data_IF_774669815594
#
_entry.id   IF_774669815594
#
_cell.length_a   1.000
_cell.length_b   1.000
_cell.length_c   1.000
_cell.angle_alpha   90.00
_cell.angle_beta   90.00
_cell.angle_gamma   90.00
#
_symmetry.space_group_name_H-M   'P 1'
#
loop_
_entity.id
_entity.type
_entity.pdbx_description
1 polymer ?
#
# COMPACT_ATOMS: atom_id res chain seq x y z
N UNK A 1 -6.96 16.74 19.89
CA UNK A 1 -7.44 16.37 19.04
C UNK A 1 -5.90 16.21 18.17
N UNK A 2 -5.56 15.24 17.85
CA UNK A 2 -4.45 14.88 17.03
C UNK A 2 -4.16 15.15 15.37
N UNK A 3 -3.38 15.32 15.03
CA UNK A 3 -3.30 15.25 13.65
C UNK A 3 -2.41 15.08 12.54
N UNK A 4 -2.19 14.91 11.43
CA UNK A 4 -1.35 14.64 10.22
C UNK A 4 -1.17 15.79 9.05
N UNK A 5 -0.52 17.08 9.19
CA UNK A 5 -1.13 17.99 8.16
C UNK A 5 0.30 17.81 7.22
N UNK A 6 0.90 16.37 7.13
CA UNK A 6 1.76 16.23 6.40
C UNK A 6 1.60 15.41 5.15
N UNK A 7 0.17 14.55 5.20
CA UNK A 7 -0.12 13.31 4.38
C UNK A 7 -0.34 14.23 3.13
N UNK A 8 -0.08 13.33 2.16
CA UNK A 8 -0.33 14.38 0.42
C UNK A 8 1.19 15.01 0.59
N UNK A 9 2.71 15.27 1.55
CA UNK A 9 3.41 16.01 1.08
C UNK A 9 4.46 14.61 1.34
N UNK A 10 4.29 13.67 1.76
CA UNK A 10 5.27 12.77 2.29
C UNK A 10 5.04 11.31 1.80
N UNK A 11 5.63 10.69 0.05
CA UNK A 11 5.42 9.99 -0.64
C UNK A 11 3.55 9.62 -1.24
N UNK A 12 3.54 8.84 -2.02
CA UNK A 12 2.58 9.11 -2.70
C UNK A 12 0.79 7.99 -2.17
N UNK A 13 0.28 7.67 -2.83
CA UNK A 13 -1.19 6.90 -2.21
C UNK A 13 -0.84 6.22 -1.29
N UNK A 14 -0.04 4.45 -1.10
CA UNK A 14 0.21 3.85 -0.10
C UNK A 14 0.95 3.99 1.10
N UNK A 15 1.82 5.30 0.90
CA UNK A 15 2.19 6.03 1.94
C UNK A 15 1.12 6.78 2.74
N UNK A 16 0.30 7.33 2.17
CA UNK A 16 -0.84 8.18 2.43
C UNK A 16 -1.63 7.50 3.23
N UNK A 17 -2.03 6.38 2.41
CA UNK A 17 -2.90 5.28 3.81
C UNK A 17 -2.36 4.85 4.84
N UNK A 18 -1.37 4.26 4.87
CA UNK A 18 -0.33 4.49 6.10
C UNK A 18 -0.88 5.68 6.83
N UNK A 19 -0.30 6.28 6.34
CA UNK A 19 -0.55 7.61 7.16
C UNK A 19 -1.27 8.15 7.68
N UNK A 20 -2.75 8.18 7.08
CA UNK A 20 -4.13 8.03 7.54
C UNK A 20 -4.35 6.86 8.36
N UNK A 21 -4.25 6.03 8.27
CA UNK A 21 -4.81 4.59 9.05
C UNK A 21 -4.15 4.87 10.75
N UNK A 22 -2.56 4.69 10.25
CA UNK A 22 -2.21 5.06 11.76
C UNK A 22 -2.30 6.51 12.72
N UNK A 23 -2.86 7.39 11.99
CA UNK A 23 -3.40 8.63 12.91
C UNK A 23 -5.04 7.83 13.39
N UNK A 24 -5.54 7.69 12.83
CA UNK A 24 -6.88 6.71 12.72
C UNK A 24 -7.01 5.74 13.91
N UNK A 25 -6.12 5.02 13.85
CA UNK A 25 -5.78 4.11 14.85
C UNK A 25 -5.60 4.31 16.54
N UNK A 26 -4.20 5.31 16.34
CA UNK A 26 -3.62 5.93 16.96
C UNK A 26 -5.14 7.12 18.28
N UNK A 27 -5.73 7.66 17.54
CA UNK A 27 -6.61 8.60 17.74
C UNK A 27 -7.96 7.75 18.09
N UNK A 28 -8.44 6.61 17.89
CA UNK A 28 -9.22 5.53 18.43
C UNK A 28 -8.49 4.90 19.96
N UNK A 29 -7.27 4.17 20.00
CA UNK A 29 -6.75 3.89 20.98
C UNK A 29 -6.74 4.93 21.77
N UNK A 30 -6.55 6.12 21.98
CA UNK A 30 -6.31 7.41 23.00
C UNK A 30 -7.85 7.92 23.02
N UNK A 31 -8.64 7.23 22.41
CA UNK A 31 -10.63 8.12 22.43
C UNK A 31 -10.32 9.61 22.26
N UNK A 32 -8.82 10.23 21.49
CA UNK A 32 -8.79 11.25 20.55
C UNK A 32 -10.16 11.84 18.97
N UNK A 33 -10.33 13.00 18.91
CA UNK A 33 -10.71 13.33 17.76
C UNK A 33 -9.39 13.36 16.81
N UNK A 34 -9.48 13.45 15.56
CA UNK A 34 -8.14 13.27 14.46
C UNK A 34 -8.44 14.35 13.53
N UNK A 35 -7.86 14.93 13.05
CA UNK A 35 -7.53 15.88 11.73
C UNK A 35 -7.15 15.72 10.41
N UNK A 36 -7.31 15.47 9.09
CA UNK A 36 -6.03 15.62 7.85
C UNK A 36 -6.58 16.95 7.52
N UNK A 37 -4.98 16.94 6.59
CA UNK A 37 -5.51 18.54 5.55
C UNK A 37 -5.62 18.28 4.39
N UNK A 38 -6.81 19.09 4.43
CA UNK A 38 -7.37 19.55 2.67
C UNK A 38 -6.59 19.23 1.51
N UNK A 39 -6.97 18.62 0.64
CA UNK A 39 -6.37 17.91 -0.78
C UNK A 39 -5.79 18.99 -1.23
N UNK A 40 -5.93 20.13 -1.73
CA UNK A 40 -5.29 21.09 -1.99
C UNK A 40 -3.74 22.31 -1.49
N UNK A 41 -3.21 21.23 -0.33
CA UNK A 41 -2.02 21.04 0.05
C UNK A 41 -1.06 20.33 -0.11
N UNK A 42 -1.55 19.18 -0.76
CA UNK A 42 -1.02 17.80 -1.53
C UNK A 42 0.04 18.14 -2.56
N UNK A 43 0.96 17.88 -2.17
CA UNK A 43 1.86 17.75 -3.82
C UNK A 43 2.81 18.98 -3.36
N UNK A 44 2.65 19.88 -2.29
CA UNK A 44 3.11 21.72 -2.11
C UNK A 44 4.87 20.89 -1.82
N UNK A 45 5.08 19.88 -1.20
CA UNK A 45 6.59 20.24 -0.57
C UNK A 45 7.08 18.64 -1.32
N UNK A 46 6.67 17.70 -1.72
CA UNK A 46 7.02 16.71 -2.57
C UNK A 46 6.98 16.40 -4.35
N UNK A 47 7.99 16.56 -5.11
CA UNK A 47 7.56 16.24 -5.99
C UNK A 47 7.31 15.01 -6.49
N UNK A 48 7.32 14.02 -5.81
CA UNK A 48 6.60 12.72 -6.26
C UNK A 48 5.32 12.78 -6.16
N UNK A 49 4.96 13.23 -5.20
CA UNK A 49 3.58 13.70 -5.12
C UNK A 49 2.41 14.52 -5.76
N UNK A 50 3.50 15.54 -6.36
CA UNK A 50 2.93 16.88 -6.89
C UNK A 50 2.65 16.13 -8.56
N UNK A 51 3.47 15.05 -9.03
CA UNK A 51 3.36 14.70 -10.24
C UNK A 51 2.63 13.55 -9.93
N UNK A 52 1.87 13.05 -8.90
CA UNK A 52 1.15 11.81 -8.48
C UNK A 52 -0.42 12.32 -9.00
N UNK A 53 -1.49 11.82 -9.86
CA UNK A 53 -2.97 12.23 -10.03
C UNK A 53 -3.75 12.05 -9.07
N UNK A 54 -3.06 10.81 -8.38
CA UNK A 54 -3.77 10.18 -6.97
C UNK A 54 -3.54 10.51 -5.95
N UNK A 55 -4.53 10.51 -5.04
CA UNK A 55 -4.43 10.59 -3.76
C UNK A 55 -5.42 9.78 -3.19
N UNK A 56 -5.53 9.73 -1.17
CA UNK A 56 -6.58 8.61 -0.63
C UNK A 56 -8.16 9.97 -0.77
N UNK A 57 -8.32 10.54 -1.29
CA UNK A 57 -8.98 11.48 -1.46
C UNK A 57 -9.66 11.36 -2.54
N UNK A 58 -9.24 11.26 -3.46
CA UNK A 58 -9.88 10.96 -5.28
C UNK A 58 -9.95 9.89 -5.27
N UNK A 59 -9.69 8.33 -4.41
CA UNK A 59 -9.36 7.13 -4.48
C UNK A 59 -10.75 6.68 -3.51
N UNK A 60 -11.01 7.20 -2.38
CA UNK A 60 -11.36 6.81 -1.23
C UNK A 60 -12.41 8.02 -1.14
N UNK A 61 -13.69 7.35 -1.53
CA UNK A 61 -15.15 8.17 -1.28
C UNK A 61 -15.38 8.64 0.82
N UNK A 62 -14.97 8.01 1.21
CA UNK A 62 -15.29 8.18 2.91
C UNK A 62 -14.21 8.21 3.09
N UNK A 63 -13.19 9.14 2.83
CA UNK A 63 -11.99 9.75 3.17
C UNK A 63 -12.72 11.18 3.33
N UNK A 64 -13.61 11.91 2.50
CA UNK A 64 -13.83 13.14 2.66
C UNK A 64 -14.77 13.49 4.06
N UNK A 65 -15.47 12.34 4.64
CA UNK A 65 -16.28 12.12 5.57
C UNK A 65 -15.58 12.76 7.04
N UNK A 66 -14.48 12.81 7.14
CA UNK A 66 -13.47 13.39 8.07
C UNK A 66 -13.23 14.84 8.69
N UNK A 67 -12.70 14.94 9.49
CA UNK A 67 -12.55 16.31 10.43
C UNK A 67 -11.15 16.93 8.95
N UNK A 68 -11.29 17.75 8.00
CA UNK A 68 -10.50 18.29 7.10
C UNK A 68 -10.03 19.65 7.85
N UNK A 69 -8.96 19.63 7.90
CA UNK A 69 -8.12 20.97 8.30
C UNK A 69 -6.92 20.81 8.57
N UNK A 70 -6.10 22.59 8.85
CA UNK A 70 -4.98 22.05 8.80
C UNK A 70 -4.94 22.29 10.57
N UNK A 71 -4.14 22.00 11.33
CA UNK A 71 -4.03 22.14 12.45
C UNK A 71 -2.69 23.19 13.06
N UNK A 72 -2.40 23.72 14.15
CA UNK A 72 -1.64 24.40 14.75
C UNK A 72 -0.84 23.77 15.55
N UNK A 73 -1.00 22.96 15.58
CA UNK A 73 -0.10 21.59 16.86
C UNK A 73 1.31 21.46 16.19
N UNK A 74 1.48 21.64 18.09
CA UNK A 74 3.23 21.11 17.54
C UNK A 74 3.98 19.53 16.84
N UNK A 75 4.94 20.01 16.14
CA UNK A 75 5.35 18.72 15.17
C UNK A 75 5.64 17.32 15.84
N UNK A 76 5.02 15.96 15.65
CA UNK A 76 5.53 15.25 16.50
C UNK A 76 6.28 14.23 15.80
N UNK A 77 7.63 13.87 15.62
CA UNK A 77 8.04 13.29 14.67
C UNK A 77 8.37 12.07 15.19
N UNK A 78 8.07 11.03 13.75
CA UNK A 78 8.17 9.25 13.60
C UNK A 78 9.76 9.32 14.77
N UNK A 79 9.75 8.49 15.34
CA UNK A 79 11.31 8.17 15.91
C UNK A 79 11.88 6.98 15.46
N UNK A 80 10.72 6.31 15.02
CA UNK A 80 11.45 4.53 14.14
C UNK A 80 10.91 4.00 13.45
N UNK A 81 10.96 3.34 12.45
CA UNK A 81 10.02 3.00 11.50
C UNK A 81 9.41 1.98 11.74
N UNK A 82 9.93 0.91 12.53
CA UNK A 82 8.46 0.22 13.60
C UNK A 82 7.70 0.78 14.40
N UNK A 83 7.04 -0.07 14.70
CA UNK A 83 5.72 -0.02 15.92
C UNK A 83 6.16 1.18 17.07
N UNK A 84 5.67 1.90 17.51
CA UNK A 84 6.18 2.79 18.19
C UNK A 84 5.25 2.19 19.58
N UNK A 85 5.47 1.37 20.66
CA UNK A 85 4.27 1.30 21.55
C UNK A 85 4.26 2.23 22.23
N UNK A 86 5.20 2.76 22.91
CA UNK A 86 5.20 3.83 23.63
C UNK A 86 4.40 4.92 23.35
N UNK A 87 4.49 5.26 22.04
CA UNK A 87 3.51 6.53 21.41
C UNK A 87 2.31 5.99 21.27
N UNK A 88 2.10 4.64 21.19
CA UNK A 88 0.45 4.10 20.56
C UNK A 88 -0.11 4.03 21.94
N UNK A 89 0.31 3.99 23.19
CA UNK A 89 0.16 3.57 24.54
C UNK A 89 -0.57 5.37 24.92
N UNK A 90 0.90 6.20 24.88
CA UNK A 90 0.69 7.51 25.72
C UNK A 90 1.05 8.84 24.71
N UNK A 91 0.47 8.14 23.10
CA UNK A 91 0.29 9.45 22.27
C UNK A 91 -0.20 11.12 23.27
N UNK A 92 0.35 11.90 23.46
CA UNK A 92 -0.50 13.43 24.07
C UNK A 92 -0.98 13.88 22.66
N UNK A 93 -2.34 14.59 23.39
CA UNK A 93 -3.24 14.99 22.78
C UNK A 93 -2.73 16.23 22.29
N UNK A 94 -3.14 16.99 21.39
CA UNK A 94 -3.03 18.34 20.60
C UNK A 94 -1.28 18.71 19.75
N UNK A 95 -1.26 17.48 19.35
CA UNK A 95 0.28 16.92 18.17
C UNK A 95 -0.28 16.82 16.51
N UNK A 96 0.78 16.89 16.10
CA UNK A 96 0.71 16.43 14.48
C UNK A 96 2.08 15.80 14.11
N UNK A 97 1.57 14.91 13.78
CA UNK A 97 2.49 13.81 13.07
C UNK A 97 3.26 14.16 11.97
N UNK A 98 4.37 13.85 11.76
CA UNK A 98 5.12 13.71 10.98
C UNK A 98 6.50 12.30 10.80
N UNK A 99 5.84 11.73 9.59
CA UNK A 99 6.59 10.48 9.17
C UNK A 99 5.59 9.86 8.59
N UNK A 100 6.06 8.30 8.51
CA UNK A 100 5.69 6.93 7.97
C UNK A 100 4.62 6.57 8.56
N UNK A 101 5.04 6.31 9.71
CA UNK A 101 4.17 5.39 10.42
C UNK A 101 3.90 4.28 9.46
N UNK A 102 4.54 3.30 8.89
CA UNK A 102 4.21 1.69 8.20
C UNK A 102 4.10 0.92 8.96
N UNK A 103 3.45 0.70 9.86
CA UNK A 103 2.80 -0.23 11.16
C UNK A 103 1.63 -0.64 10.73
N UNK A 104 1.39 -1.73 10.25
CA UNK A 104 -0.33 -1.99 10.81
C UNK A 104 -0.75 -1.91 12.61
N UNK A 105 0.42 -2.73 13.61
CA UNK A 105 -0.20 -2.93 14.48
C UNK A 105 -0.82 -1.40 15.20
N UNK A 106 -0.24 0.17 14.25
CA UNK A 106 -1.15 1.21 14.93
C UNK A 106 -2.78 1.37 14.55
N UNK A 107 -2.88 0.20 13.37
CA UNK A 107 -4.57 -0.21 13.31
C UNK A 107 -5.59 -1.27 12.63
N UNK A 108 -4.67 -2.45 13.24
CA UNK A 108 -5.30 -3.33 13.41
C UNK A 108 -6.45 -3.48 13.79
N UNK A 109 -5.97 -3.20 15.84
CA UNK A 109 -7.32 -3.13 16.53
C UNK A 109 -8.79 -2.43 15.80
N UNK A 110 -8.83 -1.48 14.47
CA UNK A 110 -9.83 -0.89 13.90
C UNK A 110 -9.99 -1.14 12.54
N UNK A 111 -9.61 -2.70 12.00
CA UNK A 111 -9.18 -2.99 10.56
C UNK A 111 -10.40 -2.97 9.88
N UNK A 112 -11.38 -2.97 10.47
CA UNK A 112 -12.86 -3.04 9.71
C UNK A 112 -13.43 -1.74 9.46
N UNK A 113 -12.73 -0.54 10.29
CA UNK A 113 -12.89 0.92 10.22
C UNK A 113 -12.23 1.25 8.84
N UNK A 114 -10.82 0.85 9.04
CA UNK A 114 -9.75 1.19 7.65
C UNK A 114 -10.04 0.44 6.60
N UNK A 115 -10.78 -0.40 6.30
CA UNK A 115 -11.35 -0.91 4.98
C UNK A 115 -12.37 -0.56 4.40
N UNK A 116 -13.78 0.20 5.58
CA UNK A 116 -14.44 0.87 5.29
C UNK A 116 -14.30 2.04 4.67
N UNK A 117 -13.07 2.65 5.11
CA UNK A 117 -12.88 4.34 4.63
C UNK A 117 -11.84 3.81 2.97
N UNK A 118 -11.56 2.96 2.67
CA UNK A 118 -10.74 2.42 1.80
C UNK A 118 -11.44 1.71 0.85
N UNK A 119 -12.79 2.09 0.83
CA UNK A 119 -13.56 1.43 -0.12
C UNK A 119 -13.62 2.37 -1.48
N UNK A 120 -13.32 1.38 -2.62
CA UNK A 120 -13.21 2.50 -3.94
C UNK A 120 -14.66 2.92 -4.30
N UNK A 121 -14.85 3.45 -5.26
CA UNK A 121 -16.11 4.10 -5.89
C UNK A 121 -16.97 3.21 -6.48
N UNK A 122 -17.93 3.01 -6.83
CA UNK A 122 -18.50 1.87 -7.90
C UNK A 122 -18.40 1.84 -8.93
N UNK A 123 -17.87 2.81 -9.67
CA UNK A 123 -17.55 3.19 -11.09
C UNK A 123 -16.06 1.89 -11.13
N UNK A 124 -15.13 2.28 -10.18
CA UNK A 124 -13.57 1.29 -9.95
C UNK A 124 -14.12 -0.44 -9.67
N UNK A 125 -14.43 0.12 -8.49
CA UNK A 125 -15.54 -1.71 -8.51
C UNK A 125 -15.98 -2.29 -9.67
N UNK A 126 -16.51 -1.93 -10.14
CA UNK A 126 -17.23 -2.25 -11.91
C UNK A 126 -16.39 -2.76 -12.51
N UNK A 127 -15.46 -1.59 -13.35
CA UNK A 127 -14.44 -2.13 -13.95
C UNK A 127 -13.29 -2.95 -13.69
N UNK A 128 -12.78 -3.51 -12.20
CA UNK A 128 -12.19 -3.93 -11.73
C UNK A 128 -12.47 -5.71 -11.58
N UNK A 129 -14.61 -5.34 -11.29
CA UNK A 129 -15.18 -6.53 -11.41
C UNK A 129 -15.24 -7.49 -12.58
N UNK A 130 -15.13 -6.81 -13.70
CA UNK A 130 -15.41 -6.98 -15.09
C UNK A 130 -13.81 -7.31 -15.87
N UNK A 131 -12.81 -7.00 -15.59
CA UNK A 131 -11.41 -7.24 -15.35
C UNK A 131 -10.94 -8.75 -14.90
N UNK A 132 -11.36 -8.49 -13.04
CA UNK A 132 -11.35 -10.02 -12.61
C UNK A 132 -12.03 -11.34 -13.43
N UNK A 133 -12.90 -11.03 -13.87
CA UNK A 133 -14.24 -11.88 -14.33
C UNK A 133 -13.63 -12.72 -16.10
N UNK A 134 -12.53 -11.46 -16.57
CA UNK A 134 -11.92 -12.16 -17.89
C UNK A 134 -11.13 -12.64 -17.76
N UNK A 135 -10.50 -12.65 -16.39
CA UNK A 135 -9.41 -13.84 -16.04
C UNK A 135 -9.79 -14.90 -15.18
N UNK A 136 -10.99 -14.82 -14.13
CA UNK A 136 -10.75 -15.74 -13.76
C UNK A 136 -12.20 -16.75 -14.38
N UNK A 137 -11.55 -18.31 -14.42
CA UNK A 137 -12.55 -19.12 -14.90
C UNK A 137 -12.90 -19.81 -13.82
N UNK A 138 -12.82 -20.07 -12.45
CA UNK A 138 -13.07 -20.59 -11.72
C UNK A 138 -12.22 -21.16 -10.65
N UNK A 139 -10.75 -20.81 -11.59
CA UNK A 139 -9.55 -21.30 -10.88
C UNK A 139 -9.06 -19.89 -10.00
N UNK A 140 -8.02 -19.75 -8.59
CA UNK A 140 -7.63 -19.12 -7.78
C UNK A 140 -6.56 -18.20 -8.60
N UNK A 141 -6.79 -16.75 -8.70
CA UNK A 141 -6.31 -15.52 -9.11
C UNK A 141 -5.03 -15.00 -8.29
N UNK A 142 -3.56 -15.27 -8.83
CA UNK A 142 -2.82 -14.67 -8.06
C UNK A 142 -2.57 -13.07 -8.61
N UNK A 143 -2.15 -12.13 -7.53
CA UNK A 143 -1.82 -10.30 -7.66
C UNK A 143 -0.02 -10.43 -7.62
N UNK A 144 0.17 -10.26 -9.25
CA UNK A 144 1.84 -10.88 -8.81
C UNK A 144 2.51 -8.65 -9.45
N UNK A 145 2.95 -8.39 -8.34
CA UNK A 145 3.12 -6.89 -8.34
C UNK A 145 4.85 -6.88 -8.47
N UNK A 146 5.28 -6.20 -9.35
CA UNK A 146 6.59 -5.61 -9.72
C UNK A 146 7.08 -3.89 -9.95
N UNK A 147 7.94 -3.88 -8.59
CA UNK A 147 7.98 -2.77 -8.82
C UNK A 147 9.16 -2.11 -9.67
N UNK A 148 9.40 -0.93 -10.37
CA UNK A 148 11.02 -0.69 -11.28
C UNK A 148 11.27 0.74 -11.24
N UNK A 149 10.19 1.14 -12.33
CA UNK A 149 11.21 2.39 -12.59
C UNK A 149 11.69 3.37 -12.06
N UNK A 150 11.46 4.15 -10.74
CA UNK A 150 11.99 4.99 -10.10
C UNK A 150 12.73 4.03 -8.85
N UNK A 151 12.48 2.22 -9.03
CA UNK A 151 13.43 1.73 -7.74
C UNK A 151 14.89 0.87 -8.82
N UNK A 152 14.86 1.66 -10.19
CA UNK A 152 15.92 1.63 -11.23
C UNK A 152 17.23 2.52 -10.41
N UNK A 153 16.72 3.56 -9.98
CA UNK A 153 17.83 4.78 -9.35
C UNK A 153 18.01 4.88 -8.00
N UNK A 154 17.23 4.17 -7.38
CA UNK A 154 16.77 4.36 -6.13
C UNK A 154 17.46 3.47 -5.43
N UNK A 155 18.61 4.07 -4.43
CA UNK A 155 19.70 3.14 -3.95
C UNK A 155 19.12 3.01 -2.25
N UNK A 156 17.64 3.25 -1.90
CA UNK A 156 17.39 2.53 -0.77
C UNK A 156 16.39 1.49 -1.03
N UNK A 157 15.99 1.15 -2.06
CA UNK A 157 14.82 0.12 -2.50
C UNK A 157 15.23 -1.01 -3.33
N UNK A 158 15.94 -2.15 -2.89
CA UNK A 158 16.25 -3.11 -4.28
C UNK A 158 15.29 -3.28 -5.46
N UNK A 159 15.66 -3.63 -6.56
CA UNK A 159 14.72 -4.21 -7.40
C UNK A 159 14.73 -5.71 -6.72
N UNK A 160 13.56 -6.33 -6.93
CA UNK A 160 13.34 -7.83 -7.01
C UNK A 160 13.59 -8.04 -8.34
N UNK A 161 14.58 -9.72 -7.99
CA UNK A 161 15.17 -10.08 -8.80
C UNK A 161 14.07 -11.13 -9.51
N UNK A 162 14.20 -11.38 -10.97
CA UNK A 162 13.38 -12.73 -11.88
C UNK A 162 13.21 -13.58 -10.81
N UNK A 163 14.08 -14.38 -10.41
CA UNK A 163 15.00 -15.35 -9.49
C UNK A 163 13.68 -15.65 -8.35
N UNK A 164 13.21 -14.45 -7.39
CA UNK A 164 12.39 -14.29 -6.65
C UNK A 164 10.97 -14.02 -7.02
N UNK A 165 10.77 -13.92 -8.17
CA UNK A 165 8.94 -13.79 -8.39
C UNK A 165 8.90 -15.32 -9.19
N UNK A 166 10.30 -16.29 -9.59
CA UNK A 166 10.33 -17.66 -10.51
C UNK A 166 10.04 -18.31 -9.10
N UNK A 167 11.07 -17.77 -8.11
CA UNK A 167 10.85 -18.53 -6.46
C UNK A 167 9.34 -18.86 -6.03
N UNK A 168 8.71 -17.64 -5.68
CA UNK A 168 7.57 -17.31 -5.25
C UNK A 168 6.35 -18.18 -6.10
N UNK A 169 6.22 -18.02 -7.42
CA UNK A 169 5.33 -18.62 -7.67
C UNK A 169 5.35 -19.97 -7.89
N UNK A 170 6.97 -20.80 -7.35
CA UNK A 170 6.59 -22.02 -6.83
C UNK A 170 5.77 -22.67 -5.30
N UNK A 171 4.99 -21.45 -5.12
CA UNK A 171 4.33 -21.55 -3.77
C UNK A 171 2.79 -21.56 -4.08
N UNK A 172 2.54 -21.86 -5.28
CA UNK A 172 1.15 -21.87 -6.38
C UNK A 172 0.68 -22.84 -7.05
N UNK A 173 -0.56 -23.08 -7.19
CA UNK A 173 -1.00 -24.12 -8.45
C UNK A 173 -0.51 -23.75 -9.20
N UNK A 174 0.56 -24.19 -10.37
CA UNK A 174 0.29 -23.78 -12.10
C UNK A 174 -0.50 -23.79 -12.69
N UNK A 175 -1.69 -24.28 -12.67
CA UNK A 175 -3.11 -23.63 -12.86
C UNK A 175 -3.89 -22.78 -12.69
N UNK A 176 -3.55 -21.57 -11.92
CA UNK A 176 -3.58 -20.72 -11.00
C UNK A 176 -3.60 -19.61 -12.20
N UNK A 177 -4.71 -18.83 -12.07
CA UNK A 177 -4.35 -17.60 -12.96
C UNK A 177 -3.40 -16.65 -12.52
N UNK A 178 -2.83 -15.23 -13.07
CA UNK A 178 -1.76 -14.30 -12.95
C UNK A 178 -2.47 -13.43 -13.45
N UNK A 179 -2.43 -11.77 -12.77
CA UNK A 179 -2.75 -10.92 -12.94
C UNK A 179 -1.30 -10.28 -12.72
N UNK A 180 -0.77 -9.50 -13.30
CA UNK A 180 0.80 -8.85 -13.49
C UNK A 180 0.56 -7.46 -13.27
N UNK A 181 0.99 -6.35 -12.50
CA UNK A 181 0.87 -5.51 -11.93
C UNK A 181 2.45 -5.03 -11.93
N UNK A 182 2.63 -4.13 -13.16
CA UNK A 182 3.60 -3.16 -12.59
C UNK A 182 4.11 -1.57 -13.16
N UNK A 183 4.70 -0.71 -12.92
CA UNK A 183 5.27 0.75 -13.12
C UNK A 183 5.85 0.35 -14.51
N UNK A 184 6.20 -0.68 -14.74
CA UNK A 184 6.90 -0.79 -16.24
C UNK A 184 6.42 -2.18 -16.90
N UNK A 185 5.19 -1.83 -17.42
CA UNK A 185 4.23 -3.31 -17.83
C UNK A 185 5.40 -3.49 -19.66
N UNK A 186 5.54 -2.68 -19.87
CA UNK A 186 6.54 -2.92 -21.08
C UNK A 186 7.59 -4.06 -20.96
N UNK A 187 8.26 -4.11 -19.98
CA UNK A 187 9.48 -5.00 -19.35
C UNK A 187 8.77 -6.02 -19.20
N UNK A 188 7.77 -5.69 -18.54
CA UNK A 188 7.30 -7.38 -18.04
C UNK A 188 6.99 -8.24 -19.09
N UNK A 189 6.32 -7.32 -20.46
CA UNK A 189 6.47 -8.56 -21.66
C UNK A 189 7.32 -8.40 -22.21
N UNK A 190 8.54 -8.48 -21.97
CA UNK A 190 9.73 -8.73 -22.33
C UNK A 190 9.90 -9.91 -21.68
N UNK A 191 9.70 -10.30 -20.34
CA UNK A 191 10.06 -11.07 -19.86
C UNK A 191 9.41 -12.54 -20.09
N UNK A 192 10.21 -13.72 -20.62
CA UNK A 192 9.75 -14.58 -20.95
C UNK A 192 9.00 -15.97 -20.49
N UNK A 193 9.06 -15.38 -18.73
CA UNK A 193 7.86 -15.78 -17.78
C UNK A 193 6.56 -15.89 -17.73
N UNK A 194 6.01 -14.56 -18.46
CA UNK A 194 4.84 -14.11 -18.41
C UNK A 194 4.52 -14.24 -20.07
N UNK A 195 4.96 -14.68 -20.96
CA UNK A 195 4.78 -14.93 -22.15
C UNK A 195 3.70 -15.99 -22.16
N UNK A 196 3.02 -16.07 -21.19
CA UNK A 196 1.78 -17.45 -21.32
C UNK A 196 0.64 -16.23 -22.02
N UNK A 197 -0.18 -16.40 -22.71
CA UNK A 197 -1.60 -16.12 -23.55
C UNK A 197 -2.63 -16.33 -22.33
N UNK A 198 -2.69 -16.85 -21.16
CA UNK A 198 -3.46 -16.98 -20.06
C UNK A 198 -3.53 -15.97 -18.64
N UNK A 199 -2.01 -14.90 -18.95
CA UNK A 199 -1.49 -13.95 -18.14
C UNK A 199 -2.24 -12.52 -18.55
N UNK A 200 -2.43 -12.24 -17.64
CA UNK A 200 -3.22 -10.57 -17.73
C UNK A 200 -1.96 -9.71 -16.93
N UNK A 201 -0.96 -8.36 -17.95
CA UNK A 201 -0.51 -7.77 -17.80
C UNK A 201 -1.31 -6.30 -17.27
N UNK A 202 -1.22 -5.91 -16.13
CA UNK A 202 -2.19 -4.56 -16.18
C UNK A 202 -1.47 -3.61 -16.58
N UNK A 203 -1.98 -3.18 -18.34
CA UNK A 203 -1.18 -1.63 -18.83
C UNK A 203 -2.48 -0.69 -19.18
N UNK A 204 -2.10 0.44 -19.11
CA UNK A 204 -3.09 1.94 -19.27
C UNK A 204 -4.12 1.58 -17.98
N UNK A 205 -3.69 0.98 -17.11
CA UNK A 205 -5.14 1.69 -15.87
C UNK A 205 -4.23 2.84 -14.95
N UNK A 206 -4.78 3.29 -14.46
CA UNK A 206 -4.62 4.01 -13.27
C UNK A 206 -4.31 3.21 -11.93
N UNK A 207 -3.57 3.76 -11.20
CA UNK A 207 -3.56 3.51 -9.62
C UNK A 207 -4.24 2.42 -8.71
N UNK A 208 -5.36 3.60 -9.04
CA UNK A 208 -6.41 2.94 -8.03
C UNK A 208 -7.35 1.53 -8.83
N UNK A 209 -7.37 1.49 -10.02
CA UNK A 209 -7.81 0.23 -10.65
C UNK A 209 -6.64 -0.62 -10.39
N UNK A 210 -5.18 -0.70 -10.80
CA UNK A 210 -4.83 -1.59 -10.28
C UNK A 210 -4.53 -2.00 -8.43
N UNK A 211 -5.16 -0.82 -7.85
CA UNK A 211 -4.95 -1.57 -6.51
C UNK A 211 -6.22 -2.10 -6.22
N UNK A 212 -7.29 -1.11 -6.88
CA UNK A 212 -8.84 -2.68 -6.33
C UNK A 212 -8.59 -3.77 -7.22
N UNK A 213 -8.06 -4.04 -8.35
CA UNK A 213 -7.90 -5.56 -9.02
C UNK A 213 -6.91 -6.46 -8.30
N UNK A 214 -5.97 -5.68 -7.56
CA UNK A 214 -5.05 -6.33 -6.63
C UNK A 214 -6.08 -6.97 -5.69
N UNK A 215 -7.19 -6.60 -4.58
CA UNK A 215 -7.95 -6.17 -3.75
C UNK A 215 -8.88 -7.57 -4.05
N UNK A 216 -9.21 -8.10 -5.29
CA UNK A 216 -10.01 -8.92 -5.63
C UNK A 216 -9.15 -10.38 -6.06
N UNK A 217 -7.82 -10.38 -6.18
CA UNK A 217 -7.14 -11.68 -5.74
C UNK A 217 -7.25 -12.35 -4.96
N UNK A 218 -7.24 -13.84 -4.83
CA UNK A 218 -6.66 -14.53 -4.51
C UNK A 218 -5.80 -15.08 -3.44
N UNK A 219 -4.72 -14.81 -3.74
CA UNK A 219 -3.50 -14.36 -3.58
C UNK A 219 -2.36 -13.63 -4.32
N UNK A 220 -1.29 -13.26 -3.28
CA UNK A 220 -0.28 -12.69 -3.60
C UNK A 220 1.18 -12.44 -3.78
N UNK A 221 1.65 -12.42 -4.70
CA UNK A 221 3.14 -12.36 -4.67
C UNK A 221 3.86 -10.31 -4.67
N UNK A 222 3.98 -9.91 -3.59
CA UNK A 222 4.63 -8.58 -3.76
C UNK A 222 5.70 -8.39 -3.55
N UNK A 223 5.73 -7.07 -4.22
CA UNK A 223 7.25 -6.37 -4.04
C UNK A 223 7.38 -5.71 -2.86
N UNK A 224 8.57 -5.12 -2.63
CA UNK A 224 9.03 -4.47 -1.61
C UNK A 224 8.27 -2.60 -1.81
N UNK A 225 7.14 -2.93 -2.01
CA UNK A 225 5.89 -1.74 -1.90
C UNK A 225 4.81 -1.99 -1.27
N UNK A 226 4.67 -0.92 -0.53
CA UNK A 226 3.26 -0.50 0.58
C UNK A 226 2.43 -0.43 -0.44
N UNK A 227 2.40 -0.68 -1.82
CA UNK A 227 1.46 -0.39 -2.55
C UNK A 227 1.05 -1.99 -2.78
N UNK A 228 1.50 -2.47 -3.06
CA UNK A 228 1.08 -3.80 -2.91
C UNK A 228 1.18 -4.75 -1.79
N UNK A 229 1.87 -4.18 -0.83
CA UNK A 229 1.37 -4.64 0.53
C UNK A 229 -0.15 -4.28 1.15
N UNK A 230 -0.61 -2.93 0.42
CA UNK A 230 -2.16 -2.57 0.65
C UNK A 230 -3.17 -3.54 -0.14
N UNK A 231 -3.03 -3.63 -1.23
CA UNK A 231 -3.34 -4.80 -2.16
C UNK A 231 -3.90 -5.81 -1.55
N UNK A 232 -2.73 -6.51 -0.83
CA UNK A 232 -3.05 -8.29 0.03
C UNK A 232 -3.54 -7.50 1.12
N UNK A 233 -3.55 -6.81 1.98
CA UNK A 233 -4.27 -6.77 3.61
C UNK A 233 -5.61 -6.21 2.96
N UNK A 234 -5.69 -5.17 2.30
CA UNK A 234 -7.22 -4.82 2.01
C UNK A 234 -7.97 -5.82 1.64
N UNK A 235 -7.68 -7.08 0.39
CA UNK A 235 -7.93 -7.99 -0.09
C UNK A 235 -8.69 -9.40 0.78
N UNK A 236 -8.07 -9.47 1.45
CA UNK A 236 -7.82 -10.35 2.86
C UNK A 236 -7.41 -11.72 2.41
N UNK A 237 -6.35 -11.65 1.69
CA UNK A 237 -5.54 -12.51 0.72
C UNK A 237 -5.37 -13.97 1.17
N UNK A 238 -5.78 -14.75 1.04
CA UNK A 238 -5.28 -16.34 1.85
C UNK A 238 -3.95 -16.49 1.75
N UNK A 239 -3.17 -16.30 0.87
CA UNK A 239 -1.92 -16.32 0.79
C UNK A 239 -0.71 -15.22 0.09
N UNK A 240 0.20 -14.63 0.73
CA UNK A 240 0.99 -13.97 0.39
C UNK A 240 2.40 -14.23 0.28
N UNK A 241 3.08 -14.18 -0.61
CA UNK A 241 4.53 -14.01 -0.84
C UNK A 241 5.22 -12.99 -1.07
N UNK A 242 6.17 -12.49 0.02
CA UNK A 242 6.83 -11.05 -0.10
C UNK A 242 8.48 -11.32 -0.28
N UNK A 243 9.21 -10.18 -0.10
CA UNK A 243 10.36 -10.14 0.20
C UNK A 243 11.59 -9.87 0.75
N UNK A 244 12.00 -10.86 1.49
CA UNK A 244 12.52 -10.27 3.09
C UNK A 244 13.83 -9.57 2.64
N UNK A 245 14.08 -8.85 1.60
CA UNK A 245 15.40 -7.72 0.99
C UNK A 245 14.05 -5.94 0.81
N UNK A 246 13.64 -5.90 1.96
CA UNK A 246 12.92 -5.06 1.45
C UNK A 246 13.33 -3.60 1.05
N UNK A 247 14.68 -3.13 2.26
CA UNK A 247 14.94 -1.68 1.90
C UNK A 247 17.04 -2.70 1.52
N UNK A 248 17.50 -1.90 0.84
CA UNK A 248 18.85 -1.31 0.74
C UNK A 248 19.71 -1.83 2.05
N UNK A 249 21.08 -2.09 2.36
CA UNK A 249 21.91 -2.18 3.10
C UNK A 249 22.14 -0.78 3.90
N UNK A 250 22.10 0.61 2.79
CA UNK A 250 22.23 1.72 2.88
C UNK A 250 21.11 2.21 3.97
N UNK A 251 20.07 1.27 3.88
CA UNK A 251 18.67 1.87 4.96
C UNK A 251 18.69 0.87 6.48
N UNK A 252 20.35 0.77 7.22
CA UNK A 252 20.51 0.55 8.26
C UNK A 252 19.93 0.55 9.41
N UNK A 253 19.14 -0.10 9.86
CA UNK A 253 17.92 0.56 10.90
C UNK A 253 16.43 0.94 10.49
N UNK A 254 15.89 0.37 9.02
CA UNK A 254 15.11 0.50 8.90
C UNK A 254 14.59 -0.52 8.54
N UNK A 255 13.32 -1.85 9.64
CA UNK A 255 12.77 -2.81 8.85
C UNK A 255 11.21 -2.75 9.11
N UNK A 256 10.83 -3.89 8.41
CA UNK A 256 9.58 -4.48 7.71
C UNK A 256 8.95 -5.60 8.81
N UNK A 257 9.85 -5.29 9.86
CA UNK A 257 9.48 -6.61 10.93
C UNK A 257 7.76 -6.52 11.28
N UNK A 258 7.44 -5.48 11.32
CA UNK A 258 5.93 -5.05 11.76
C UNK A 258 4.90 -5.17 10.56
N UNK A 259 4.98 -5.09 9.31
CA UNK A 259 4.41 -5.68 8.04
C UNK A 259 4.56 -6.96 7.79
N UNK A 260 5.56 -7.53 8.56
CA UNK A 260 5.20 -8.83 8.62
C UNK A 260 3.85 -9.68 9.17
N UNK A 261 3.37 -10.38 8.46
CA UNK A 261 2.05 -11.01 9.18
C UNK A 261 2.58 -12.70 9.07
N UNK A 262 2.30 -13.79 10.28
CA UNK A 262 2.94 -14.89 10.47
C UNK A 262 2.22 -16.11 9.67
N UNK A 263 1.73 -15.36 8.67
CA UNK A 263 0.86 -16.30 7.77
C UNK A 263 1.31 -16.14 6.68
N UNK A 264 2.23 -14.55 6.31
CA UNK A 264 3.06 -14.48 5.25
C UNK A 264 3.97 -15.10 4.64
N UNK A 265 4.79 -16.03 3.64
CA UNK A 265 5.80 -16.26 3.41
C UNK A 265 6.86 -15.30 2.67
N UNK A 266 7.80 -15.09 3.64
CA UNK A 266 8.82 -14.06 3.15
C UNK A 266 10.26 -14.91 2.39
N UNK A 267 10.64 -14.23 1.44
CA UNK A 267 11.92 -15.24 0.84
C UNK A 267 13.11 -14.18 0.56
#
# INVERSE_FOLDING_TARGET
MISFNNIGNLGRLANQMFQYASLKGIARNRGYEFSIPPEQVFGQNDPLVKDSPLNIYNVFDNISKNNIQISKNPILQERMHEFDEELFRSCPDNVDFFGYYQSPKYFEHIKDEIKDDFKFSDDVESVCNEMYESVNDGKKVISLHIRRTDYTVNNNHPLQSIEYYQNALTFFDKTDRLIVFSDDPKWCQEQGMFSDDSILISEGNDADIDLCLMTKCDYHIIANSSFSWWGAWLGDSEKVVAPSNWFADSCAGKSVKDMEFSDWTWL
#
